data_IF_114855486666
#
_entry.id   IF_114855486666
#
_cell.length_a   1.000
_cell.length_b   1.000
_cell.length_c   1.000
_cell.angle_alpha   90.00
_cell.angle_beta   90.00
_cell.angle_gamma   90.00
#
_symmetry.space_group_name_H-M   'P 1'
#
loop_
_entity.id
_entity.type
_entity.pdbx_description
1 polymer ?
#
# COMPACT_ATOMS: atom_id res chain seq x y z
N UNK A 1 -0.64 -12.00 -0.65
CA UNK A 1 0.06 -11.94 0.38
C UNK A 1 0.10 -12.00 2.01
N UNK A 2 -1.03 -11.24 1.94
CA UNK A 2 -1.74 -11.58 3.41
C UNK A 2 -1.49 -13.10 4.39
N UNK A 3 -1.94 -13.82 3.35
CA UNK A 3 -2.33 -15.46 3.65
C UNK A 3 -0.45 -15.80 3.49
N UNK A 4 0.52 -15.42 2.69
CA UNK A 4 1.67 -16.08 2.88
C UNK A 4 2.18 -15.82 4.01
N UNK A 5 2.30 -14.50 5.07
CA UNK A 5 2.35 -14.11 5.87
C UNK A 5 1.66 -14.78 7.58
N UNK A 6 0.53 -15.48 7.10
CA UNK A 6 -0.30 -16.12 8.07
C UNK A 6 -1.43 -15.09 8.71
N UNK A 7 -1.19 -13.60 8.21
CA UNK A 7 -1.97 -13.07 8.90
C UNK A 7 -3.33 -13.23 8.08
N UNK A 8 -4.43 -12.60 9.08
CA UNK A 8 -5.56 -12.88 8.35
C UNK A 8 -6.45 -11.91 7.34
N UNK A 9 -7.21 -12.14 6.44
CA UNK A 9 -7.08 -11.64 5.26
C UNK A 9 -8.20 -10.04 5.37
N UNK A 10 -8.70 -10.13 6.56
CA UNK A 10 -9.42 -9.25 6.67
C UNK A 10 -8.83 -8.41 7.32
N UNK A 11 -7.52 -8.04 7.45
CA UNK A 11 -6.41 -6.82 7.64
C UNK A 11 -5.99 -6.28 6.07
N UNK A 12 -6.75 -6.51 5.32
CA UNK A 12 -7.06 -5.87 4.07
C UNK A 12 -7.64 -4.90 3.94
N UNK A 13 -8.59 -4.69 5.04
CA UNK A 13 -10.08 -3.99 5.21
C UNK A 13 -8.86 -2.19 6.03
N UNK A 14 -7.72 -2.35 6.72
CA UNK A 14 -7.06 -1.41 6.74
C UNK A 14 -6.61 -1.02 5.89
N UNK A 15 -6.16 -1.19 5.15
CA UNK A 15 -5.52 -0.60 3.78
C UNK A 15 -6.73 0.35 3.02
N UNK A 16 -7.66 -0.46 3.31
CA UNK A 16 -9.38 0.65 3.04
C UNK A 16 -9.33 1.91 3.84
N UNK A 17 -9.33 1.78 5.16
CA UNK A 17 -9.74 2.58 6.06
C UNK A 17 -8.67 3.66 6.01
N UNK A 18 -7.50 2.96 5.85
CA UNK A 18 -5.88 4.39 5.67
C UNK A 18 -5.72 4.71 4.69
N UNK A 19 -6.15 4.29 3.55
CA UNK A 19 -5.84 5.44 2.22
C UNK A 19 -6.86 5.53 1.05
N UNK A 20 -8.05 4.67 0.98
CA UNK A 20 -9.03 4.14 0.67
C UNK A 20 -8.18 3.29 -0.68
N UNK A 21 -7.53 2.63 -0.73
CA UNK A 21 -6.19 1.90 -1.72
C UNK A 21 -5.79 2.99 -3.04
N UNK A 22 -5.16 4.11 -1.84
CA UNK A 22 -4.44 4.90 -2.74
C UNK A 22 -3.06 5.49 -2.55
N UNK A 23 -2.09 5.94 -3.46
CA UNK A 23 -0.90 6.43 -2.38
C UNK A 23 -1.35 8.08 -1.98
N UNK A 24 -1.84 8.24 -1.00
CA UNK A 24 -2.20 9.38 -0.17
C UNK A 24 -1.02 9.60 1.32
N UNK A 25 -1.19 10.89 1.15
CA UNK A 25 -0.16 11.57 2.39
C UNK A 25 -0.88 12.18 3.33
N UNK A 26 -0.80 11.54 4.52
CA UNK A 26 -1.56 12.53 5.75
C UNK A 26 -0.93 13.35 6.01
N UNK A 27 -1.73 14.27 6.86
CA UNK A 27 -1.16 15.65 7.38
C UNK A 27 0.50 15.38 8.87
N UNK A 28 0.31 14.18 8.89
CA UNK A 28 1.47 13.69 9.61
C UNK A 28 2.49 13.09 9.07
N UNK A 29 2.46 12.89 7.51
CA UNK A 29 3.72 12.55 6.99
C UNK A 29 3.56 11.10 6.82
N UNK A 30 2.26 10.19 7.16
CA UNK A 30 1.87 9.07 6.64
C UNK A 30 1.88 8.78 5.17
N UNK A 31 2.59 7.79 4.65
CA UNK A 31 2.14 7.53 3.23
C UNK A 31 1.76 5.90 2.76
N UNK A 32 1.26 6.32 1.36
CA UNK A 32 0.74 5.16 0.55
C UNK A 32 -0.72 4.39 1.54
N UNK A 33 0.06 3.05 0.78
CA UNK A 33 -1.43 2.01 1.19
C UNK A 33 -1.99 1.90 2.53
N UNK A 34 -0.68 1.77 3.36
CA UNK A 34 -0.81 1.20 4.81
C UNK A 34 -0.11 2.47 5.40
N UNK A 35 -0.25 3.46 5.05
CA UNK A 35 -0.21 4.72 6.07
C UNK A 35 1.13 5.09 6.49
N UNK A 36 2.09 4.49 6.42
CA UNK A 36 3.79 3.85 7.17
C UNK A 36 4.04 5.61 7.44
N UNK A 37 4.25 6.05 8.78
CA UNK A 37 4.94 6.96 9.02
C UNK A 37 7.19 6.39 8.63
N UNK A 38 7.28 7.39 8.02
CA UNK A 38 9.18 7.67 7.90
C UNK A 38 9.89 6.52 8.43
N UNK A 39 9.46 6.64 10.26
CA UNK A 39 10.14 5.84 11.24
C UNK A 39 10.41 4.58 11.21
N UNK A 40 8.57 4.13 11.51
CA UNK A 40 8.07 2.93 11.40
C UNK A 40 8.34 1.95 10.41
N UNK A 41 8.06 2.98 9.27
CA UNK A 41 8.70 2.27 7.21
C UNK A 41 10.00 1.20 7.72
N UNK A 42 10.80 2.30 8.59
CA UNK A 42 12.51 1.75 7.78
C UNK A 42 12.67 0.70 9.13
N UNK A 43 11.18 0.96 10.24
CA UNK A 43 12.01 -0.36 11.70
C UNK A 43 11.35 -1.51 10.49
N UNK A 44 10.51 -1.42 9.83
CA UNK A 44 10.43 -2.77 8.77
C UNK A 44 11.00 -2.73 7.73
N UNK A 45 12.34 -2.53 7.38
CA UNK A 45 12.59 -2.85 6.49
C UNK A 45 12.18 -1.57 4.88
N UNK A 46 11.68 -1.10 5.51
CA UNK A 46 11.65 0.09 3.67
C UNK A 46 12.73 0.95 3.96
N UNK A 47 12.85 1.26 2.40
CA UNK A 47 14.19 2.17 1.77
C UNK A 47 13.01 3.27 1.84
N UNK A 48 13.44 4.46 2.56
CA UNK A 48 13.07 5.88 2.65
C UNK A 48 14.06 6.82 2.29
N UNK A 49 13.83 7.40 1.39
CA UNK A 49 15.16 8.49 1.07
C UNK A 49 14.44 9.41 0.45
N UNK A 50 15.26 10.21 -0.59
CA UNK A 50 15.13 11.38 -1.48
C UNK A 50 14.63 10.88 -2.60
N UNK A 51 15.28 9.48 -3.54
CA UNK A 51 15.59 8.74 -4.64
C UNK A 51 14.49 7.86 -4.55
N UNK A 52 14.08 6.98 -3.79
CA UNK A 52 13.42 5.51 -3.41
C UNK A 52 12.47 5.75 -2.10
N UNK A 53 11.07 5.41 -1.88
CA UNK A 53 10.38 5.44 -1.07
C UNK A 53 9.25 4.70 -1.61
N UNK A 54 10.05 3.43 -0.41
CA UNK A 54 9.21 2.19 -0.65
C UNK A 54 7.80 2.04 0.43
N UNK A 55 7.50 2.95 0.69
CA UNK A 55 6.30 3.56 1.25
C UNK A 55 4.92 3.20 0.34
N UNK A 56 5.40 4.05 -1.22
CA UNK A 56 4.44 4.06 -1.92
C UNK A 56 4.21 2.46 -2.85
N UNK A 57 5.81 1.47 -2.44
CA UNK A 57 5.61 0.50 -3.54
C UNK A 57 4.63 -0.47 -2.87
N UNK A 58 3.58 -1.00 -2.89
CA UNK A 58 2.41 -1.80 -3.16
C UNK A 58 3.14 -2.87 -1.93
N UNK A 59 3.57 -4.01 -3.09
CA UNK A 59 4.43 -5.34 -2.38
C UNK A 59 4.91 -5.02 -1.18
N UNK A 60 6.21 -4.33 -1.24
CA UNK A 60 6.69 -3.54 -0.18
C UNK A 60 6.01 -3.43 1.18
N UNK A 61 5.49 -2.57 0.84
CA UNK A 61 4.85 -1.96 2.11
C UNK A 61 3.47 -2.79 2.58
N UNK A 62 3.20 -3.77 1.70
CA UNK A 62 2.04 -4.71 2.33
C UNK A 62 3.18 -5.92 3.17
N UNK A 63 4.25 -5.71 2.38
CA UNK A 63 4.74 -7.40 3.45
C UNK A 63 5.57 -6.83 4.50
N UNK A 64 5.67 -5.40 4.54
CA UNK A 64 6.45 -4.30 6.00
C UNK A 64 4.82 -4.32 7.12
N UNK A 65 3.49 -4.26 6.84
CA UNK A 65 2.46 -4.23 6.73
C UNK A 65 2.27 -5.60 7.64
N UNK A 66 2.23 -6.54 7.13
CA UNK A 66 2.45 -8.21 7.59
C UNK A 66 3.53 -8.57 8.84
N UNK A 67 4.86 -8.02 8.78
CA UNK A 67 5.42 -8.03 9.97
C UNK A 67 5.16 -7.03 10.95
N UNK A 68 4.83 -6.05 10.74
CA UNK A 68 4.37 -4.85 11.90
C UNK A 68 2.87 -5.69 12.36
N UNK A 69 1.89 -6.36 11.57
CA UNK A 69 0.93 -6.97 12.37
C UNK A 69 1.17 -8.37 13.31
N UNK A 70 1.95 -8.98 12.43
CA UNK A 70 2.82 -9.99 13.25
C UNK A 70 3.59 -9.73 14.56
N UNK A 71 4.35 -8.81 14.59
CA UNK A 71 5.11 -8.28 15.69
C UNK A 71 4.03 -7.60 16.76
N UNK A 72 2.91 -7.16 16.22
CA UNK A 72 1.87 -6.82 17.24
C UNK A 72 1.55 -8.06 17.48
N UNK A 73 0.99 -8.80 16.72
CA UNK A 73 -0.01 -10.17 17.38
C UNK A 73 0.96 -10.89 18.30
N UNK A 74 2.57 -11.18 18.04
CA UNK A 74 3.47 -12.11 19.35
C UNK A 74 3.19 -11.09 20.66
N UNK A 75 2.76 -9.58 20.41
CA UNK A 75 2.83 -9.09 21.64
C UNK A 75 1.65 -9.06 22.53
N UNK A 76 0.42 -9.20 21.69
CA UNK A 76 -0.86 -8.92 22.41
C UNK A 76 -2.16 -10.23 22.09
N UNK A 77 -1.18 -11.49 21.42
CA UNK A 77 -2.16 -12.71 21.43
C UNK A 77 -3.61 -12.40 20.60
N UNK A 78 -4.12 -11.39 20.28
CA UNK A 78 -5.21 -11.14 19.64
C UNK A 78 -5.22 -9.95 18.53
N UNK A 79 -6.03 -10.34 17.75
CA UNK A 79 -5.96 -9.64 16.55
C UNK A 79 -6.73 -8.30 17.31
N UNK A 80 -7.71 -8.19 17.78
CA UNK A 80 -8.69 -6.61 17.94
C UNK A 80 -7.75 -5.67 18.81
N UNK A 81 -6.87 -6.30 19.85
CA UNK A 81 -5.35 -5.21 19.93
C UNK A 81 -4.64 -4.50 18.89
N UNK A 82 -4.53 -5.69 18.19
CA UNK A 82 -3.52 -5.75 16.67
C UNK A 82 -4.37 -4.33 15.99
N UNK A 83 -5.11 -4.43 15.66
CA UNK A 83 -5.87 -3.46 15.14
C UNK A 83 -5.98 -2.23 15.74
N UNK A 84 -6.34 -2.24 17.04
CA UNK A 84 -6.37 -0.83 17.76
C UNK A 84 -5.05 -0.55 17.99
N UNK A 85 -4.12 -1.13 18.30
CA UNK A 85 -2.49 -0.91 18.20
C UNK A 85 -1.96 0.21 16.78
N UNK A 86 -2.71 0.01 15.36
CA UNK A 86 -2.22 -0.13 14.39
C UNK A 86 -2.00 1.64 14.53
N UNK A 87 -3.68 1.73 15.10
CA UNK A 87 -4.18 3.36 14.50
C UNK A 87 -3.34 4.11 16.44
N UNK A 88 -3.56 3.41 16.90
CA UNK A 88 -2.85 4.24 18.39
C UNK A 88 -1.47 4.18 18.73
N UNK A 89 -0.97 3.20 18.04
CA UNK A 89 0.54 3.39 18.00
C UNK A 89 0.97 1.79 19.20
N UNK A 90 1.81 0.92 19.59
CA UNK A 90 2.18 -0.07 20.12
C UNK A 90 2.04 0.03 21.86
N UNK A 91 2.80 1.51 21.40
CA UNK A 91 3.28 2.00 23.08
C UNK A 91 2.13 2.45 23.54
N UNK A 92 1.20 3.20 23.01
CA UNK A 92 -0.58 3.69 23.35
C UNK A 92 -1.10 2.80 24.12
N UNK A 93 -1.43 1.34 23.43
CA UNK A 93 -2.68 0.28 23.66
C UNK A 93 -1.37 -0.25 24.96
N UNK A 94 -0.07 -0.35 24.76
CA UNK A 94 0.48 -1.12 26.20
C UNK A 94 0.33 -0.63 27.37
N UNK A 95 0.32 0.78 27.43
CA UNK A 95 0.70 1.77 28.37
C UNK A 95 -1.02 2.02 29.30
N UNK A 96 -2.17 1.71 27.62
CA UNK A 96 -3.71 1.50 28.15
C UNK A 96 -3.84 0.20 28.91
N UNK A 97 -3.13 -0.88 28.48
CA UNK A 97 -3.50 -2.12 29.15
C UNK A 97 -3.48 -2.02 30.28
N UNK A 98 -1.47 -1.68 30.50
CA UNK A 98 -0.96 -1.86 32.20
C UNK A 98 -2.01 -1.22 32.82
N UNK A 99 -2.37 0.19 32.94
CA UNK A 99 -2.89 1.39 33.72
C UNK A 99 -4.38 1.06 34.01
N UNK A 100 -5.21 0.06 32.63
CA UNK A 100 -6.51 -0.50 33.08
C UNK A 100 -6.77 -1.54 33.63
N UNK A 101 -5.71 -2.02 34.10
CA UNK A 101 -5.42 -3.76 34.16
C UNK A 101 -6.37 -4.69 33.00
N UNK A 102 -6.34 -4.37 31.85
CA UNK A 102 -7.14 -5.21 30.67
C UNK A 102 -6.35 -5.43 29.64
N UNK A 103 -6.78 -6.78 29.33
CA UNK A 103 -6.36 -7.66 28.36
C UNK A 103 -7.14 -7.47 27.11
N UNK A 104 -8.07 -7.28 27.24
CA UNK A 104 -8.95 -7.63 26.08
C UNK A 104 -9.06 -5.89 25.43
N UNK A 105 -9.00 -5.33 24.07
CA UNK A 105 -9.90 -4.56 23.67
C UNK A 105 -11.21 -4.50 23.65
N UNK A 106 -11.58 -4.68 24.38
CA UNK A 106 -13.84 -4.91 24.73
C UNK A 106 -13.65 -4.48 25.92
N UNK A 107 -12.76 -4.58 27.11
CA UNK A 107 -12.61 -4.29 28.34
C UNK A 107 -12.09 -2.98 28.31
N UNK A 108 -11.49 -2.50 27.46
CA UNK A 108 -10.19 -1.45 27.68
C UNK A 108 -10.72 -0.05 27.08
N UNK A 109 -11.27 1.27 27.88
CA UNK A 109 -11.48 2.55 27.64
C UNK A 109 -10.25 3.04 26.32
N UNK A 110 -10.72 2.91 25.47
CA UNK A 110 -9.51 3.77 24.51
C UNK A 110 -10.04 5.04 24.03
N UNK A 111 -9.55 6.05 22.89
CA UNK A 111 -9.77 7.22 22.58
C UNK A 111 -10.68 6.52 21.83
N UNK A 112 -11.64 7.52 21.52
CA UNK A 112 -13.02 7.74 20.85
C UNK A 112 -12.24 7.40 18.87
N UNK A 113 -11.54 7.88 18.58
CA UNK A 113 -10.91 7.41 17.62
C UNK A 113 -10.64 5.85 17.26
N UNK A 114 -9.81 5.28 17.76
CA UNK A 114 -9.24 4.27 18.54
C UNK A 114 -10.25 2.76 18.34
N UNK A 115 -12.21 3.27 19.38
CA UNK A 115 -12.79 2.76 19.70
C UNK A 115 -13.77 2.67 18.34
N UNK A 116 -13.91 3.34 17.24
CA UNK A 116 -14.31 3.54 16.29
C UNK A 116 -13.34 2.88 15.26
N UNK A 117 -11.60 2.87 15.46
CA UNK A 117 -11.49 2.20 14.57
C UNK A 117 -11.91 0.94 13.97
N UNK A 118 -11.55 -0.48 15.12
CA UNK A 118 -12.05 -2.06 14.91
C UNK A 118 -13.16 -1.56 14.24
N UNK A 119 -14.45 -1.15 14.36
CA UNK A 119 -15.38 -0.91 13.79
C UNK A 119 -15.38 -0.47 12.33
N UNK A 120 -14.74 0.43 11.79
CA UNK A 120 -14.65 0.93 10.54
C UNK A 120 -14.00 -0.46 9.97
N UNK A 121 -13.34 -1.12 10.35
CA UNK A 121 -12.51 -2.36 10.04
C UNK A 121 -14.00 -3.12 9.26
N UNK A 122 -14.72 -3.41 10.47
CA UNK A 122 -15.57 -4.78 10.41
C UNK A 122 -16.73 -4.57 9.71
N UNK A 123 -16.87 -2.69 9.23
CA UNK A 123 -17.81 -1.96 8.75
C UNK A 123 -17.65 -2.26 7.11
N UNK A 124 -16.51 -1.54 6.96
CA UNK A 124 -15.72 -2.28 5.63
C UNK A 124 -15.57 -3.56 4.65
N UNK A 125 -15.71 -4.59 5.88
CA UNK A 125 -15.47 -5.84 5.85
C UNK A 125 -16.90 -6.45 5.61
N UNK A 126 -18.02 -6.06 5.91
CA UNK A 126 -19.52 -6.12 6.00
C UNK A 126 -19.89 -5.95 4.36
N UNK A 127 -19.54 -4.47 4.30
CA UNK A 127 -20.00 -3.77 2.84
C UNK A 127 -19.47 -4.59 1.76
N UNK A 128 -17.80 -4.82 1.93
CA UNK A 128 -17.08 -5.11 0.82
C UNK A 128 -17.62 -6.95 0.15
N UNK A 129 -17.59 -7.74 1.66
CA UNK A 129 -18.59 -9.11 1.44
C UNK A 129 -20.08 -9.16 1.15
N UNK A 130 -20.90 -7.92 1.16
CA UNK A 130 -22.00 -8.30 1.15
C UNK A 130 -22.74 -7.28 0.35
N UNK A 131 -21.94 -6.75 -1.16
CA UNK A 131 -22.67 -5.17 -1.32
C UNK A 131 -23.76 -4.85 -1.18
N UNK A 132 -24.34 -6.19 -1.98
CA UNK A 132 -26.23 -5.31 -2.27
C UNK A 132 -27.10 -5.36 -1.02
N UNK A 133 -26.33 -6.08 0.36
CA UNK A 133 -27.05 -6.01 1.33
C UNK A 133 -27.04 -4.24 1.75
N UNK A 134 -26.30 -3.25 1.63
CA UNK A 134 -25.93 -2.03 1.99
C UNK A 134 -25.86 -0.88 0.60
N UNK A 135 -26.71 -1.88 -0.33
CA UNK A 135 -27.42 -0.81 -1.44
C UNK A 135 -26.23 -1.02 -2.49
N UNK A 136 -25.23 -1.72 -2.50
CA UNK A 136 -24.33 -1.21 -3.59
C UNK A 136 -24.27 -2.94 -4.47
N UNK A 137 -24.44 -2.15 -5.97
CA UNK A 137 -24.89 -3.26 -7.16
C UNK A 137 -23.68 -2.73 -7.86
N UNK A 138 -22.72 -3.58 -8.03
CA UNK A 138 -21.56 -3.94 -8.74
C UNK A 138 -21.83 -5.20 -9.65
N UNK A 139 -21.29 -4.71 -10.92
CA UNK A 139 -21.44 -6.23 -11.97
C UNK A 139 -19.97 -6.17 -12.15
N UNK A 140 -19.77 -7.61 -12.45
CA UNK A 140 -18.60 -7.83 -12.83
C UNK A 140 -17.47 -7.49 -13.62
N UNK A 141 -17.89 -6.45 -14.79
CA UNK A 141 -17.27 -5.61 -15.48
C UNK A 141 -16.69 -4.70 -14.57
N UNK A 142 -17.56 -4.05 -13.83
CA UNK A 142 -16.89 -2.76 -13.37
C UNK A 142 -15.90 -3.10 -12.19
N UNK A 143 -15.35 -3.93 -12.01
CA UNK A 143 -14.30 -4.62 -11.23
C UNK A 143 -13.10 -4.43 -12.01
N UNK A 144 -12.00 -3.71 -11.23
CA UNK A 144 -10.67 -2.88 -11.80
C UNK A 144 -9.96 -4.99 -11.84
N UNK A 145 -9.54 -5.06 -12.83
CA UNK A 145 -8.48 -6.00 -13.45
C UNK A 145 -7.59 -5.54 -12.81
N UNK A 146 -6.73 -6.25 -12.51
CA UNK A 146 -4.72 -6.41 -12.45
C UNK A 146 -4.53 -6.35 -13.72
N UNK A 147 -3.56 -5.45 -13.82
CA UNK A 147 -2.91 -4.88 -15.08
C UNK A 147 -1.56 -5.25 -15.18
N UNK A 148 -1.62 -6.50 -16.28
CA UNK A 148 -0.27 -7.25 -16.49
C UNK A 148 0.90 -6.06 -16.52
N UNK A 149 1.95 -6.78 -15.73
CA UNK A 149 3.24 -6.08 -16.11
C UNK A 149 4.74 -7.22 -15.71
N UNK A 150 5.53 -7.05 -16.71
CA UNK A 150 7.15 -7.48 -16.51
C UNK A 150 7.74 -6.46 -15.64
N UNK A 151 8.82 -7.17 -15.32
CA UNK A 151 10.28 -6.72 -14.46
C UNK A 151 11.22 -6.83 -15.02
N UNK A 152 11.72 -5.49 -14.98
CA UNK A 152 12.99 -5.05 -15.56
C UNK A 152 14.23 -4.98 -14.49
N UNK A 153 15.12 -5.68 -14.48
CA UNK A 153 16.39 -5.05 -13.29
C UNK A 153 17.35 -3.68 -12.96
N UNK A 154 17.05 -2.88 -12.61
CA UNK A 154 18.07 -2.02 -12.76
C UNK A 154 19.06 -2.05 -11.40
N UNK A 155 20.23 -1.98 -11.51
CA UNK A 155 21.42 -2.67 -10.48
C UNK A 155 22.37 -1.11 -10.71
N UNK A 156 22.21 0.14 -11.20
CA UNK A 156 23.23 0.80 -11.16
C UNK A 156 22.26 2.50 -11.60
N UNK A 157 23.16 3.42 -11.73
CA UNK A 157 22.77 4.33 -12.21
C UNK A 157 21.59 4.71 -13.37
N UNK A 158 20.41 5.54 -13.14
CA UNK A 158 19.79 5.86 -14.32
C UNK A 158 19.73 7.35 -14.51
N UNK A 159 20.18 8.16 -15.39
CA UNK A 159 20.37 9.34 -15.49
C UNK A 159 19.38 9.85 -15.86
N UNK A 160 18.45 9.34 -16.52
CA UNK A 160 16.57 9.90 -16.59
C UNK A 160 15.39 9.29 -17.07
N UNK A 161 14.40 8.68 -15.85
CA UNK A 161 13.38 7.68 -16.16
C UNK A 161 12.99 8.11 -17.33
N UNK A 162 12.39 9.04 -18.03
CA UNK A 162 11.92 9.35 -19.04
C UNK A 162 12.69 8.63 -20.66
N UNK A 163 13.95 8.90 -20.33
CA UNK A 163 14.70 8.14 -21.31
C UNK A 163 14.30 6.33 -21.10
N UNK A 164 14.20 6.28 -19.89
CA UNK A 164 14.42 4.33 -19.74
C UNK A 164 13.06 4.28 -19.88
N UNK A 165 12.07 4.81 -19.62
CA UNK A 165 10.37 4.85 -20.28
C UNK A 165 10.37 4.87 -21.53
N UNK A 166 11.01 5.58 -22.23
CA UNK A 166 10.81 5.57 -23.65
C UNK A 166 11.31 4.06 -24.40
N UNK A 167 12.97 3.95 -24.24
CA UNK A 167 13.11 2.96 -24.47
C UNK A 167 12.36 1.73 -23.91
N UNK A 168 11.80 1.30 -22.82
CA UNK A 168 10.88 0.35 -22.44
C UNK A 168 9.23 0.59 -23.34
N UNK A 169 9.29 1.66 -24.19
CA UNK A 169 8.08 1.88 -25.00
C UNK A 169 7.18 2.28 -24.20
N UNK A 170 7.20 2.89 -23.40
CA UNK A 170 6.14 3.46 -22.25
C UNK A 170 6.46 4.95 -21.86
N UNK A 171 5.51 5.82 -21.79
CA UNK A 171 5.66 7.21 -21.61
C UNK A 171 6.39 7.14 -19.52
N UNK A 172 6.96 8.84 -19.80
CA UNK A 172 7.25 9.05 -18.18
C UNK A 172 6.03 8.75 -17.49
N UNK A 173 5.31 9.16 -17.50
CA UNK A 173 3.59 9.34 -16.80
C UNK A 173 3.38 7.77 -16.52
N UNK A 174 3.37 6.83 -17.48
CA UNK A 174 3.10 5.23 -17.47
C UNK A 174 4.17 4.60 -16.00
N UNK A 175 5.28 5.24 -16.60
CA UNK A 175 6.39 4.40 -15.55
C UNK A 175 6.33 4.99 -14.17
N UNK A 176 5.80 6.18 -13.80
CA UNK A 176 5.18 7.22 -12.35
C UNK A 176 4.25 5.94 -12.18
N UNK A 177 3.22 5.90 -12.98
CA UNK A 177 2.12 5.71 -12.02
C UNK A 177 2.01 3.78 -11.35
N UNK A 178 2.56 3.16 -12.21
CA UNK A 178 3.14 1.57 -11.75
C UNK A 178 4.62 1.83 -10.73
N UNK A 179 5.30 2.78 -10.83
CA UNK A 179 6.43 2.76 -10.03
C UNK A 179 6.47 4.05 -8.95
N UNK A 180 5.44 4.59 -8.51
CA UNK A 180 5.19 5.69 -7.68
C UNK A 180 6.71 5.49 -6.17
N UNK A 181 7.01 4.75 -6.31
CA UNK A 181 7.80 4.54 -5.27
C UNK A 181 9.06 4.88 -6.11
N UNK A 182 9.22 5.51 -6.93
CA UNK A 182 10.55 6.14 -7.53
C UNK A 182 9.81 7.77 -7.28
N UNK A 183 11.26 8.48 -6.67
CA UNK A 183 10.79 9.64 -6.19
C UNK A 183 11.78 11.08 -6.95
N UNK A 184 12.60 10.72 -7.77
CA UNK A 184 13.05 11.54 -8.74
C UNK A 184 12.81 11.38 -9.68
N UNK A 185 13.23 11.97 -11.07
CA UNK A 185 13.85 11.83 -12.76
C UNK A 185 14.85 11.27 -12.79
N UNK A 186 15.63 10.58 -12.04
CA UNK A 186 17.06 9.74 -11.85
C UNK A 186 17.16 8.99 -10.69
N UNK A 187 18.04 8.15 -10.87
CA UNK A 187 18.63 7.31 -9.78
C UNK A 187 20.13 7.11 -9.75
N UNK A 188 20.90 7.65 -8.80
CA UNK A 188 22.18 7.39 -8.40
C UNK A 188 22.85 6.13 -8.33
N UNK A 189 21.88 5.18 -7.52
CA UNK A 189 22.13 3.96 -6.94
C UNK A 189 23.87 3.92 -6.84
N UNK A 190 24.55 4.38 -6.03
CA UNK A 190 26.08 4.23 -5.97
C UNK A 190 26.49 3.10 -5.49
N UNK A 191 25.18 2.33 -4.38
CA UNK A 191 26.35 0.88 -3.75
C UNK A 191 25.59 0.01 -4.85
N UNK A 192 24.63 0.35 -6.07
CA UNK A 192 24.71 -1.32 -6.68
C UNK A 192 23.47 -1.92 -6.62
N UNK A 193 22.27 -1.40 -5.50
CA UNK A 193 21.29 -2.01 -5.18
C UNK A 193 20.40 -2.59 -6.63
N UNK A 194 19.65 -3.71 -6.86
CA UNK A 194 18.88 -4.34 -7.57
C UNK A 194 17.82 -3.24 -7.23
N UNK A 195 17.11 -3.09 -8.12
CA UNK A 195 15.95 -2.41 -8.09
C UNK A 195 14.95 -3.43 -9.51
N UNK A 196 13.65 -3.77 -9.29
CA UNK A 196 12.71 -4.16 -9.69
C UNK A 196 11.70 -3.19 -10.48
N UNK A 197 12.13 -2.39 -12.09
CA UNK A 197 10.80 -1.25 -12.18
C UNK A 197 9.66 -2.33 -13.12
N UNK A 198 8.30 -2.09 -12.50
CA UNK A 198 7.56 -2.50 -13.32
C UNK A 198 7.11 -1.72 -14.32
N UNK A 199 7.00 -2.48 -15.52
CA UNK A 199 6.94 -2.15 -17.05
C UNK A 199 5.38 -3.03 -17.54
N UNK A 200 4.26 -1.96 -17.71
CA UNK A 200 2.94 -2.86 -18.45
C UNK A 200 3.01 -3.65 -19.48
N UNK A 201 2.24 -4.30 -19.71
CA UNK A 201 2.13 -5.03 -20.98
C UNK A 201 1.63 -4.44 -21.87
N UNK A 202 1.04 -4.83 -22.83
CA UNK A 202 0.14 -4.13 -23.99
C UNK A 202 -0.97 -4.71 -23.42
N UNK A 203 -2.62 -4.36 -23.46
CA UNK A 203 -2.47 -2.80 -24.27
C UNK A 203 -1.98 -1.81 -23.34
N UNK A 204 -1.59 -1.71 -21.98
CA UNK A 204 -1.58 -0.62 -20.95
C UNK A 204 -0.17 -0.46 -20.86
N UNK A 205 0.63 -0.84 -21.82
CA UNK A 205 1.63 0.22 -22.02
C UNK A 205 1.78 1.54 -22.96
N UNK A 206 0.72 1.52 -23.54
CA UNK A 206 0.24 2.95 -24.30
C UNK A 206 -0.34 3.76 -23.85
N UNK A 207 0.20 5.30 -24.16
CA UNK A 207 -0.69 6.51 -23.97
C UNK A 207 -2.04 6.25 -24.06
N UNK A 208 -3.04 7.03 -22.95
CA UNK A 208 -4.16 7.42 -23.58
C UNK A 208 -4.44 8.17 -25.05
N UNK A 209 -3.21 8.66 -25.60
CA UNK A 209 -3.66 9.60 -26.74
C UNK A 209 -3.27 8.39 -28.18
N UNK A 210 -2.13 7.42 -27.88
CA UNK A 210 -2.23 6.36 -28.69
C UNK A 210 -3.58 5.30 -28.41
N UNK A 211 -3.86 5.02 -27.38
CA UNK A 211 -4.95 4.32 -27.28
C UNK A 211 -6.39 4.90 -28.08
N UNK A 212 -6.40 6.20 -28.30
CA UNK A 212 -7.63 6.60 -28.51
C UNK A 212 -7.17 6.26 -29.82
N UNK A 213 -6.17 7.06 -30.40
CA UNK A 213 -5.63 6.99 -31.97
C UNK A 213 -5.71 5.49 -32.55
N UNK A 214 -5.33 4.38 -31.67
CA UNK A 214 -5.71 3.43 -32.21
C UNK A 214 -7.32 2.49 -32.02
N UNK A 215 -7.88 3.23 -31.40
CA UNK A 215 -9.27 2.31 -31.41
C UNK A 215 -10.08 3.64 -32.80
N UNK A 216 -9.46 4.84 -32.91
CA UNK A 216 -10.25 5.38 -34.26
C UNK A 216 -9.44 5.15 -35.37
N UNK A 217 -7.89 3.66 -35.69
CA UNK A 217 -7.77 4.09 -36.64
C UNK A 217 -6.64 4.59 -37.08
N UNK A 218 -6.20 5.90 -36.37
CA UNK A 218 -5.07 6.94 -36.93
C UNK A 218 -3.81 6.64 -36.68
N UNK A 219 -3.14 5.98 -37.63
CA UNK A 219 -1.59 6.01 -37.42
C UNK A 219 -1.06 7.30 -37.56
N UNK A 220 0.30 7.85 -36.36
CA UNK A 220 0.91 8.55 -36.46
C UNK A 220 2.23 8.40 -37.73
#
# INVERSE_FOLDING_TARGET
MLEKYDVPVDFKYLAVIESGLSNVVSPSDAVGFWQFLKGTAKDFDLEVDREVDERYHIEKSTEAACKYLLKSYEKYGNWALVAASYNAGTNGIQRLMEQQQARSYYDMLVAEETSRYVYRILAMKLIFENPEDYGFYVEPDEYYLPIPYHLVEVNGKVDDWADFAKDQGISYKILKYFNPWLRQTDLKNRIGKSYYIKIPEPPYNLTHEQLILMQNGISN
#
